data_IF_451514505847
#
_entry.id   IF_451514505847
#
_cell.length_a   1.000
_cell.length_b   1.000
_cell.length_c   1.000
_cell.angle_alpha   90.00
_cell.angle_beta   90.00
_cell.angle_gamma   90.00
#
_symmetry.space_group_name_H-M   'P 1'
#
loop_
_entity.id
_entity.type
_entity.pdbx_description
1 polymer ?
#
# COMPACT_ATOMS: atom_id res chain seq x y z
N UNK A 1 45.90 36.85 -42.69
CA UNK A 1 46.48 36.48 -40.68
C UNK A 1 45.45 36.96 -39.78
N UNK A 2 45.02 35.92 -39.31
CA UNK A 2 45.71 35.29 -38.66
C UNK A 2 44.01 33.91 -38.26
N UNK A 3 44.05 32.54 -38.24
CA UNK A 3 43.71 31.42 -37.82
C UNK A 3 43.55 31.25 -36.64
N UNK A 4 42.64 30.56 -35.51
CA UNK A 4 42.48 29.92 -34.76
C UNK A 4 40.72 29.41 -34.30
N UNK A 5 40.59 28.71 -34.32
CA UNK A 5 40.16 27.13 -34.51
C UNK A 5 40.03 27.01 -32.55
N UNK A 6 39.09 26.22 -32.63
CA UNK A 6 38.61 25.83 -31.03
C UNK A 6 37.35 25.07 -31.19
N UNK A 7 37.99 23.47 -30.83
CA UNK A 7 37.10 22.55 -31.29
C UNK A 7 35.70 22.32 -30.51
N UNK A 8 34.27 21.98 -31.30
CA UNK A 8 33.41 21.44 -31.14
C UNK A 8 33.94 20.50 -30.66
N UNK A 9 33.71 20.08 -28.76
CA UNK A 9 33.50 18.96 -28.12
C UNK A 9 32.27 18.63 -27.98
N UNK A 10 31.78 17.45 -29.05
CA UNK A 10 30.14 16.82 -28.97
C UNK A 10 30.30 15.85 -28.16
N UNK A 11 29.32 16.43 -27.16
CA UNK A 11 28.37 15.54 -26.22
C UNK A 11 28.33 13.85 -26.32
N UNK A 12 29.16 13.12 -25.47
CA UNK A 12 29.07 11.24 -26.66
C UNK A 12 27.15 10.98 -25.64
N UNK A 13 27.06 10.97 -27.02
CA UNK A 13 25.74 10.13 -27.35
C UNK A 13 25.24 9.69 -26.30
N UNK A 14 24.19 10.27 -25.48
CA UNK A 14 23.44 9.30 -24.42
C UNK A 14 22.39 7.99 -24.88
N UNK A 15 22.55 7.93 -26.18
CA UNK A 15 22.00 6.65 -26.56
C UNK A 15 22.56 5.41 -27.19
N UNK A 16 24.31 5.49 -27.03
CA UNK A 16 24.99 4.67 -26.81
C UNK A 16 25.28 3.93 -25.53
N UNK A 17 24.84 5.13 -24.44
CA UNK A 17 25.01 4.37 -22.82
C UNK A 17 23.93 4.34 -22.65
N UNK A 18 22.32 4.24 -23.15
CA UNK A 18 21.29 3.34 -23.04
C UNK A 18 21.47 2.12 -23.61
N UNK A 19 22.22 1.87 -24.88
CA UNK A 19 22.19 0.67 -25.28
C UNK A 19 23.18 -0.18 -24.75
N UNK A 20 24.86 0.28 -24.18
CA UNK A 20 25.61 -0.76 -23.75
C UNK A 20 24.76 -1.07 -22.26
N UNK A 21 23.91 -0.59 -21.58
CA UNK A 21 23.01 -0.80 -20.20
C UNK A 21 22.00 -2.00 -20.52
N UNK A 22 22.13 -1.97 -21.66
CA UNK A 22 21.16 -2.72 -22.09
C UNK A 22 21.86 -4.29 -22.35
N UNK A 23 23.03 -4.56 -22.90
CA UNK A 23 23.98 -6.08 -22.99
C UNK A 23 24.43 -6.42 -21.63
N UNK A 24 24.93 -5.64 -20.62
CA UNK A 24 25.56 -5.97 -18.90
C UNK A 24 23.94 -5.74 -18.68
N UNK A 25 23.29 -6.99 -18.83
CA UNK A 25 22.41 -7.71 -17.85
C UNK A 25 21.85 -6.70 -16.81
N UNK A 26 20.63 -7.16 -16.84
CA UNK A 26 19.12 -6.38 -16.41
C UNK A 26 19.36 -7.56 -14.88
N UNK A 27 20.21 -7.30 -14.27
CA UNK A 27 20.27 -8.36 -12.67
C UNK A 27 19.29 -7.86 -11.73
N UNK A 28 18.71 -6.55 -12.61
CA UNK A 28 17.63 -6.36 -11.14
C UNK A 28 16.29 -6.21 -12.47
N UNK A 29 15.80 -6.97 -12.85
CA UNK A 29 14.28 -7.16 -13.16
C UNK A 29 13.73 -6.93 -12.22
N UNK A 30 13.38 -5.76 -12.16
CA UNK A 30 12.19 -5.65 -10.56
C UNK A 30 11.24 -5.62 -11.06
N UNK A 31 11.26 -7.05 -11.17
CA UNK A 31 9.11 -8.09 -11.06
C UNK A 31 9.55 -7.62 -9.49
N UNK A 32 8.60 -6.68 -9.43
CA UNK A 32 7.76 -6.65 -8.21
C UNK A 32 7.09 -7.84 -7.55
N UNK A 33 8.10 -8.45 -6.70
CA UNK A 33 7.99 -9.81 -6.36
C UNK A 33 6.03 -9.98 -5.46
N UNK A 34 5.35 -9.41 -5.31
CA UNK A 34 4.06 -9.56 -5.21
C UNK A 34 4.07 -10.73 -3.21
N UNK A 35 3.68 -9.81 -2.20
CA UNK A 35 4.10 -10.38 -1.17
C UNK A 35 3.36 -11.27 -0.94
N UNK A 36 3.67 -12.82 -0.47
CA UNK A 36 2.63 -13.89 -0.34
C UNK A 36 1.69 -13.82 0.32
N UNK A 37 0.45 -14.52 -0.35
CA UNK A 37 -1.15 -13.92 -0.34
C UNK A 37 -1.32 -14.34 0.79
N UNK A 38 -0.95 -15.03 1.49
CA UNK A 38 -0.92 -15.94 2.95
C UNK A 38 -0.20 -15.12 4.26
N UNK A 39 0.45 -14.30 3.73
CA UNK A 39 0.79 -13.45 5.32
C UNK A 39 0.28 -12.09 5.80
N UNK A 40 -0.10 -12.21 6.35
CA UNK A 40 -1.14 -11.46 7.49
C UNK A 40 -0.28 -10.33 8.33
N UNK A 41 -0.17 -9.10 8.70
CA UNK A 41 0.01 -8.12 9.65
C UNK A 41 -1.09 -7.70 10.68
N UNK A 42 -0.35 -7.98 11.82
CA UNK A 42 -1.25 -7.14 13.08
C UNK A 42 -1.90 -5.57 13.17
N UNK A 43 -2.66 -5.53 13.69
CA UNK A 43 -3.33 -3.68 13.62
C UNK A 43 -2.14 -3.21 13.93
N UNK A 44 -0.81 -3.15 14.91
CA UNK A 44 -0.37 -2.30 15.16
C UNK A 44 0.69 -2.21 14.30
N UNK A 45 1.04 -3.61 13.32
CA UNK A 45 2.16 -2.96 11.81
C UNK A 45 1.36 -2.49 11.16
N UNK A 46 0.22 -2.84 10.39
CA UNK A 46 -0.49 -2.13 9.91
C UNK A 46 -0.73 -0.60 10.47
N UNK A 47 -0.95 -0.16 11.27
CA UNK A 47 -0.68 1.08 11.87
C UNK A 47 0.45 1.82 11.08
N UNK A 48 1.76 1.29 11.65
CA UNK A 48 2.93 1.50 11.39
C UNK A 48 3.27 1.84 9.53
N UNK A 49 3.00 0.77 9.24
CA UNK A 49 3.58 0.64 7.62
C UNK A 49 2.47 1.97 6.83
N UNK A 50 1.37 1.79 7.31
CA UNK A 50 0.50 3.02 6.57
C UNK A 50 0.71 3.97 7.38
N UNK A 51 1.56 4.58 8.35
CA UNK A 51 0.98 6.12 8.42
C UNK A 51 -0.05 6.49 9.11
N UNK A 52 -1.10 5.30 10.20
CA UNK A 52 -2.20 5.83 10.66
C UNK A 52 -2.32 5.12 12.15
N UNK A 53 -3.32 5.85 12.56
CA UNK A 53 -3.80 5.63 13.99
C UNK A 53 -4.30 4.60 14.38
N UNK A 54 -4.42 4.07 15.06
CA UNK A 54 -5.04 2.40 15.81
C UNK A 54 -6.56 2.61 15.48
N UNK A 55 -7.31 4.02 16.27
CA UNK A 55 -8.86 4.39 15.93
C UNK A 55 -8.92 4.65 14.56
N UNK A 56 -7.97 5.11 13.80
CA UNK A 56 -8.40 5.37 11.90
C UNK A 56 -8.34 4.11 11.68
N UNK A 57 -7.57 2.94 11.89
CA UNK A 57 -8.18 1.68 11.62
C UNK A 57 -8.71 1.02 11.77
N UNK A 58 -9.30 1.00 13.08
CA UNK A 58 -10.80 0.58 13.64
C UNK A 58 -11.60 0.92 13.40
N UNK A 59 -12.03 2.41 12.96
CA UNK A 59 -13.47 3.14 12.15
C UNK A 59 -13.05 2.60 10.91
N UNK A 60 -12.58 2.67 10.31
CA UNK A 60 -12.25 2.45 8.60
C UNK A 60 -12.24 0.78 8.48
N UNK A 61 -12.64 -0.10 9.27
CA UNK A 61 -12.76 -1.51 9.74
C UNK A 61 -14.47 -1.97 9.64
N UNK A 62 -14.80 -1.05 11.14
CA UNK A 62 -16.27 -0.77 11.45
C UNK A 62 -17.18 -0.28 10.21
N UNK A 63 -16.47 0.64 9.67
CA UNK A 63 -17.31 1.12 8.33
C UNK A 63 -17.04 1.10 7.00
N UNK A 64 -16.08 -0.55 6.98
CA UNK A 64 -15.95 -1.25 5.89
C UNK A 64 -15.09 -0.62 4.91
N UNK A 65 -14.70 0.80 4.89
CA UNK A 65 -13.93 1.19 4.65
C UNK A 65 -12.72 0.70 4.05
N UNK A 66 -11.98 0.02 5.07
CA UNK A 66 -11.32 -0.99 4.91
C UNK A 66 -11.10 -2.16 5.88
N UNK A 67 -11.61 -3.65 5.13
CA UNK A 67 -11.75 -4.81 6.24
C UNK A 67 -10.39 -5.93 6.31
N UNK A 68 -9.63 -6.57 6.80
CA UNK A 68 -8.83 -7.19 7.21
C UNK A 68 -8.93 -8.41 6.14
N UNK A 69 -8.55 -8.33 5.30
CA UNK A 69 -8.42 -9.72 3.79
C UNK A 69 -7.75 -11.17 4.63
N UNK A 70 -6.90 -10.73 5.43
CA UNK A 70 -6.14 -12.19 5.60
C UNK A 70 -7.05 -12.78 6.87
N UNK A 71 -7.28 -12.52 7.77
CA UNK A 71 -8.24 -12.82 8.61
C UNK A 71 -8.87 -11.63 9.59
N UNK A 72 -10.49 -12.22 9.49
CA UNK A 72 -11.19 -11.14 10.32
C UNK A 72 -11.47 -11.70 11.86
N UNK A 73 -11.89 -10.68 12.36
CA UNK A 73 -11.89 -10.75 14.22
C UNK A 73 -13.46 -11.24 14.20
N UNK A 74 -13.44 -12.85 14.59
CA UNK A 74 -14.65 -13.73 15.37
C UNK A 74 -14.66 -13.91 16.61
N UNK A 75 -14.99 -12.89 17.28
CA UNK A 75 -15.46 -12.78 18.99
C UNK A 75 -14.10 -12.52 19.69
N UNK A 76 -13.82 -12.94 21.43
CA UNK A 76 -12.77 -12.44 22.34
C UNK A 76 -11.61 -13.27 21.63
N UNK A 77 -10.42 -12.58 21.64
CA UNK A 77 -9.23 -13.09 21.10
C UNK A 77 -9.06 -13.68 20.04
N UNK A 78 -9.35 -13.30 19.09
CA UNK A 78 -9.42 -13.34 17.99
C UNK A 78 -8.43 -12.11 17.26
N UNK A 79 -7.36 -12.28 16.29
CA UNK A 79 -6.71 -10.68 16.07
C UNK A 79 -6.91 -10.91 14.37
N UNK A 80 -7.46 -9.24 13.87
CA UNK A 80 -7.35 -9.00 12.93
C UNK A 80 -6.26 -9.36 12.17
N UNK A 81 -5.73 -9.99 10.68
CA UNK A 81 -4.91 -10.08 10.05
C UNK A 81 -4.94 -9.32 8.47
N UNK A 82 -4.22 -7.88 8.29
CA UNK A 82 -4.38 -7.58 7.25
C UNK A 82 -3.42 -7.97 6.29
N UNK A 83 -3.61 -8.02 4.87
CA UNK A 83 -2.92 -8.20 3.70
C UNK A 83 -1.87 -7.33 3.29
N UNK A 84 -0.83 -7.27 2.51
CA UNK A 84 -0.07 -6.25 1.81
C UNK A 84 -0.70 -5.22 1.38
N UNK A 85 -1.95 -5.49 0.86
CA UNK A 85 -2.99 -4.98 -0.24
C UNK A 85 -3.55 -4.45 0.63
N UNK A 86 -4.44 -4.82 1.73
CA UNK A 86 -4.76 -3.78 2.38
C UNK A 86 -4.11 -2.51 3.55
N UNK A 87 -3.19 -3.20 3.80
CA UNK A 87 -2.03 -1.66 4.14
C UNK A 87 -1.76 -1.05 3.15
N UNK A 88 -1.40 -1.37 1.63
CA UNK A 88 -1.35 -0.55 0.78
C UNK A 88 -2.84 0.51 0.46
N UNK A 89 -4.16 -0.37 0.45
CA UNK A 89 -5.26 0.80 0.44
C UNK A 89 -5.32 1.47 1.70
N UNK A 90 -4.73 0.96 2.93
CA UNK A 90 -5.14 1.96 4.24
C UNK A 90 -4.35 3.12 3.64
N UNK A 91 -2.38 3.05 3.41
CA UNK A 91 -1.91 3.84 2.63
C UNK A 91 -2.50 5.27 1.87
N UNK A 92 -2.87 4.13 0.82
CA UNK A 92 -3.53 5.63 0.09
C UNK A 92 -5.18 6.32 0.59
N UNK A 93 -5.60 5.41 1.12
CA UNK A 93 -6.86 6.00 1.83
C UNK A 93 -6.39 7.67 2.67
N UNK A 94 -5.50 7.56 3.50
CA UNK A 94 -4.94 8.39 4.13
C UNK A 94 -4.59 9.44 3.53
N UNK A 95 -3.80 9.14 2.25
CA UNK A 95 -2.87 10.14 1.50
C UNK A 95 -4.08 11.09 1.13
N UNK A 96 -5.14 10.55 0.35
CA UNK A 96 -6.76 11.00 -0.23
C UNK A 96 -7.00 12.17 0.84
N UNK A 97 -6.89 11.25 2.10
CA UNK A 97 -8.34 12.22 3.20
C UNK A 97 -7.10 13.43 4.03
N UNK A 98 -5.50 13.16 3.57
CA UNK A 98 -4.40 14.40 4.54
C UNK A 98 -5.01 15.54 3.23
N UNK A 99 -5.35 15.08 1.92
CA UNK A 99 -5.20 16.48 0.64
C UNK A 99 -6.77 16.85 0.93
N UNK A 100 -7.54 16.84 1.49
CA UNK A 100 -9.38 17.45 2.00
C UNK A 100 -10.11 16.27 1.22
N UNK A 101 -9.68 15.21 0.26
CA UNK A 101 -10.65 14.19 -0.63
C UNK A 101 -11.87 14.02 0.37
N UNK A 102 -12.99 14.00 0.28
CA UNK A 102 -14.20 13.45 0.87
C UNK A 102 -14.54 11.97 0.70
N UNK A 103 -14.51 11.46 2.24
CA UNK A 103 -14.76 10.25 2.24
C UNK A 103 -15.82 9.58 1.49
N UNK A 104 -16.84 9.92 1.23
CA UNK A 104 -17.57 9.44 -0.36
C UNK A 104 -17.01 8.94 -1.70
N UNK A 105 -15.66 10.05 -1.81
CA UNK A 105 -14.98 9.72 -3.44
C UNK A 105 -14.13 8.75 -2.59
N UNK A 106 -13.48 8.55 -1.71
CA UNK A 106 -12.40 7.75 -1.44
C UNK A 106 -13.07 6.05 -1.37
N UNK A 107 -14.18 6.24 -1.08
CA UNK A 107 -15.26 5.03 -0.53
C UNK A 107 -15.53 4.93 -2.53
N UNK A 108 -15.56 4.98 -3.51
CA UNK A 108 -15.47 4.75 -4.66
C UNK A 108 -14.69 4.54 -5.37
N UNK A 109 -13.36 5.41 -5.49
CA UNK A 109 -12.01 5.05 -5.57
C UNK A 109 -11.63 3.84 -5.30
N UNK A 110 -12.02 3.69 -3.84
CA UNK A 110 -10.89 2.13 -2.89
C UNK A 110 -11.78 1.10 -3.66
N UNK A 111 -13.17 1.15 -4.05
CA UNK A 111 -13.57 0.18 -4.72
C UNK A 111 -13.02 -0.55 -5.84
N UNK A 112 -12.59 1.05 -6.77
CA UNK A 112 -12.37 0.08 -7.99
C UNK A 112 -11.02 -0.09 -7.94
N UNK A 113 -9.80 0.28 -6.92
CA UNK A 113 -8.97 -0.36 -6.85
C UNK A 113 -8.86 -2.12 -5.90
N UNK A 114 -9.94 -2.09 -5.43
CA UNK A 114 -10.34 -3.68 -4.98
C UNK A 114 -10.23 -4.68 -6.12
N UNK A 115 -10.98 -4.10 -7.27
CA UNK A 115 -11.21 -5.02 -8.21
C UNK A 115 -10.41 -5.16 -9.86
N UNK A 116 -8.67 -4.77 -9.16
CA UNK A 116 -7.78 -4.81 -9.84
C UNK A 116 -6.84 -5.36 -9.38
N UNK A 117 -6.11 -6.22 -10.34
CA UNK A 117 -4.97 -7.37 -10.19
C UNK A 117 -3.83 -6.76 -9.30
N UNK A 118 -3.08 -7.04 -8.12
CA UNK A 118 -2.09 -7.05 -7.62
C UNK A 118 -0.56 -6.05 -8.39
N UNK A 119 -0.64 -7.04 -9.19
CA UNK A 119 0.31 -6.24 -10.23
C UNK A 119 -0.07 -5.61 -11.31
N UNK A 120 -1.30 -4.75 -11.54
CA UNK A 120 -1.51 -3.91 -12.10
C UNK A 120 -1.61 -2.38 -11.47
N UNK A 121 -1.46 -2.46 -9.86
CA UNK A 121 -1.76 -1.34 -9.45
C UNK A 121 -0.20 -0.61 -9.35
N UNK A 122 0.89 -1.26 -9.84
CA UNK A 122 2.15 -0.59 -9.97
C UNK A 122 2.28 0.51 -10.79
N UNK A 123 1.30 0.48 -12.01
CA UNK A 123 1.14 1.71 -13.04
C UNK A 123 0.10 2.36 -12.93
N UNK A 124 -0.13 2.34 -11.83
CA UNK A 124 -1.57 3.11 -11.75
C UNK A 124 -1.17 4.43 -10.99
N UNK A 125 -1.87 5.90 -11.34
CA UNK A 125 -1.68 7.03 -10.66
C UNK A 125 -2.80 7.69 -10.77
N UNK A 126 -3.08 7.14 -9.15
CA UNK A 126 -4.79 8.49 -8.80
C UNK A 126 -4.27 9.72 -8.73
N UNK A 127 -5.57 10.53 -9.36
CA UNK A 127 -5.46 11.92 -9.46
C UNK A 127 -6.79 12.59 -9.17
N UNK A 128 -6.86 13.45 -8.26
CA UNK A 128 -7.84 14.27 -7.88
C UNK A 128 -7.75 15.53 -7.52
N UNK A 129 -8.85 16.44 -7.71
CA UNK A 129 -9.18 17.75 -8.50
C UNK A 129 -10.01 18.20 -6.57
N UNK A 130 -9.87 16.53 -5.71
CA UNK A 130 -10.88 17.40 -4.48
C UNK A 130 -12.88 16.98 -4.60
N UNK A 131 -12.84 16.88 -5.66
CA UNK A 131 -14.73 16.33 -5.91
C UNK A 131 -14.32 15.12 -6.62
N UNK A 132 -13.27 14.48 -8.05
CA UNK A 132 -13.44 13.12 -7.83
C UNK A 132 -12.14 13.19 -7.94
N UNK A 133 -11.88 11.71 -8.16
CA UNK A 133 -11.09 10.55 -8.68
C UNK A 133 -10.67 9.82 -9.26
N UNK A 134 -9.81 9.96 -10.11
CA UNK A 134 -9.98 9.07 -11.03
C UNK A 134 -8.53 8.45 -11.34
N UNK A 135 -8.13 7.20 -12.23
CA UNK A 135 -7.74 6.48 -12.30
C UNK A 135 -6.63 6.52 -13.52
N UNK A 136 -5.24 6.88 -13.30
CA UNK A 136 -4.66 6.98 -14.65
C UNK A 136 -3.72 6.33 -14.75
N UNK A 137 -3.53 5.27 -16.22
CA UNK A 137 -2.43 4.77 -16.24
C UNK A 137 -1.67 4.75 -17.41
N UNK A 138 -1.43 6.13 -17.78
CA UNK A 138 -0.62 6.84 -18.82
C UNK A 138 -0.44 7.50 -18.59
N UNK A 139 0.70 8.59 -19.15
CA UNK A 139 0.97 10.22 -18.72
C UNK A 139 0.06 11.12 -19.77
N UNK A 140 -0.70 10.65 -20.62
CA UNK A 140 -1.40 11.25 -21.57
C UNK A 140 -2.46 11.55 -20.71
N UNK A 141 -3.18 11.00 -19.86
CA UNK A 141 -4.73 10.69 -19.36
C UNK A 141 -4.19 12.08 -18.68
N UNK A 142 -3.01 11.72 -17.89
CA UNK A 142 -2.74 13.12 -16.63
C UNK A 142 -2.66 14.01 -17.19
N UNK A 143 -1.97 14.32 -18.45
CA UNK A 143 -2.00 15.82 -19.24
C UNK A 143 -3.41 16.31 -20.02
N UNK A 144 -4.83 15.40 -20.30
CA UNK A 144 -5.54 15.39 -20.40
C UNK A 144 -6.42 16.01 -19.18
N UNK A 145 -6.25 15.62 -17.90
CA UNK A 145 -6.59 16.37 -16.73
C UNK A 145 -6.43 17.16 -16.36
N UNK A 146 -4.70 17.42 -16.72
CA UNK A 146 -4.44 19.16 -16.38
C UNK A 146 -4.49 19.80 -16.90
N UNK A 147 -5.07 19.96 -18.52
CA UNK A 147 -5.26 20.41 -19.65
C UNK A 147 -6.50 21.59 -19.51
N UNK A 148 -7.33 20.91 -18.34
CA UNK A 148 -8.89 21.39 -18.27
C UNK A 148 -8.28 22.67 -16.74
N UNK A 149 -6.95 23.30 -17.13
CA UNK A 149 -6.57 24.35 -15.96
C UNK A 149 -6.99 24.39 -14.28
N UNK A 150 -7.15 23.03 -13.84
CA UNK A 150 -7.51 22.48 -12.46
C UNK A 150 -5.97 22.30 -12.15
N UNK A 151 -6.32 22.36 -10.94
CA UNK A 151 -5.09 22.22 -9.58
C UNK A 151 -5.59 20.75 -9.56
N UNK A 152 -4.96 19.50 -9.78
CA UNK A 152 -4.87 18.46 -9.15
C UNK A 152 -3.59 17.83 -8.63
N UNK A 153 -3.72 16.83 -7.94
CA UNK A 153 -2.86 16.46 -7.05
C UNK A 153 -2.84 14.63 -7.09
N UNK A 154 -1.52 14.29 -7.69
CA UNK A 154 -1.66 12.43 -7.96
C UNK A 154 -0.71 11.75 -6.95
N UNK A 155 -0.86 10.58 -6.37
CA UNK A 155 -0.80 9.38 -6.13
C UNK A 155 -0.48 8.41 -6.47
N UNK A 156 1.12 8.52 -7.34
CA UNK A 156 1.87 7.12 -7.87
C UNK A 156 1.41 6.35 -6.79
N UNK A 157 0.93 4.94 -7.29
CA UNK A 157 0.76 3.70 -6.63
C UNK A 157 1.93 2.83 -6.82
N UNK A 158 2.76 3.15 -7.46
CA UNK A 158 3.75 1.93 -7.99
C UNK A 158 4.94 2.88 -6.88
N UNK A 159 4.75 4.18 -6.22
CA UNK A 159 5.94 4.69 -4.93
C UNK A 159 5.42 4.19 -3.91
N UNK A 160 3.99 4.36 -3.81
CA UNK A 160 3.09 4.08 -1.87
C UNK A 160 2.99 2.61 -1.87
N UNK A 161 3.45 1.75 -3.17
CA UNK A 161 3.66 0.52 -3.02
C UNK A 161 5.13 -0.01 -2.84
N UNK A 162 6.29 0.47 -2.95
CA UNK A 162 7.94 0.63 -2.60
C UNK A 162 7.43 0.58 -1.12
N UNK A 163 6.77 2.20 -1.13
CA UNK A 163 7.21 2.65 0.67
C UNK A 163 6.76 1.49 1.78
N UNK A 164 5.79 1.01 1.29
CA UNK A 164 4.67 0.00 2.53
C UNK A 164 5.74 -1.20 1.93
N UNK A 165 6.21 -2.06 0.97
CA UNK A 165 7.03 -2.72 1.01
C UNK A 165 8.11 -2.40 2.00
N UNK A 166 8.98 -1.69 1.96
CA UNK A 166 10.32 -1.13 2.23
C UNK A 166 9.76 -1.05 3.94
N UNK A 167 8.44 -0.43 4.50
CA UNK A 167 8.33 -0.64 5.84
C UNK A 167 8.04 -1.75 6.26
N UNK A 168 7.19 -2.54 5.45
CA UNK A 168 7.12 -3.84 6.48
C UNK A 168 8.07 -5.62 6.38
N UNK A 169 9.07 -4.92 4.99
CA UNK A 169 10.47 -5.31 5.05
C UNK A 169 11.19 -5.56 6.37
N UNK A 170 11.05 -4.61 7.43
CA UNK A 170 11.73 -4.45 8.76
C UNK A 170 10.54 -5.14 9.80
N UNK A 171 9.04 -5.57 9.94
CA UNK A 171 8.49 -5.56 10.46
C UNK A 171 7.66 -7.53 10.82
N UNK A 172 7.27 -7.58 11.50
CA UNK A 172 7.13 -9.01 12.27
C UNK A 172 5.55 -8.96 11.11
N UNK A 173 6.01 -10.04 10.09
CA UNK A 173 4.63 -10.33 9.60
C UNK A 173 4.01 -12.05 10.02
N UNK A 174 2.74 -12.54 9.83
CA UNK A 174 2.29 -13.86 10.27
C UNK A 174 1.77 -14.21 9.66
N UNK A 175 2.17 -15.47 8.68
CA UNK A 175 1.46 -16.63 7.78
C UNK A 175 0.34 -16.58 8.84
N UNK A 176 -0.71 -17.05 8.01
CA UNK A 176 -2.14 -17.22 8.74
C UNK A 176 -2.15 -19.35 8.50
N UNK A 177 -2.06 -19.40 9.48
CA UNK A 177 -1.86 -20.86 9.69
C UNK A 177 -3.57 -21.38 9.23
N UNK A 178 -3.79 -21.93 8.34
CA UNK A 178 -4.98 -22.66 8.17
C UNK A 178 -5.38 -23.74 9.34
N UNK A 179 -6.13 -23.14 10.10
CA UNK A 179 -6.60 -24.01 11.36
C UNK A 179 -6.54 -22.97 12.86
N UNK A 180 -8.01 -23.30 12.63
CA UNK A 180 -8.13 -22.71 14.43
C UNK A 180 -7.15 -23.84 15.53
N UNK A 181 -6.17 -23.23 15.99
CA UNK A 181 -6.26 -23.44 17.25
C UNK A 181 -6.48 -22.29 18.24
N UNK A 182 -7.37 -22.26 19.50
CA UNK A 182 -7.28 -21.01 20.19
C UNK A 182 -5.94 -21.05 21.13
N UNK A 183 -5.45 -19.99 20.47
CA UNK A 183 -4.11 -20.19 21.60
C UNK A 183 -4.62 -19.63 23.26
N UNK A 184 -4.50 -21.36 23.93
CA UNK A 184 -4.68 -21.20 25.61
C UNK A 184 -4.09 -20.21 25.82
N UNK A 185 -4.84 -19.27 26.48
CA UNK A 185 -4.29 -17.97 27.25
C UNK A 185 -4.12 -18.34 28.75
N UNK A 186 -2.71 -18.33 29.08
CA UNK A 186 -2.49 -18.41 30.68
C UNK A 186 -3.72 -17.72 31.54
N UNK A 187 -4.22 -16.77 31.15
CA UNK A 187 -5.34 -15.77 31.97
C UNK A 187 -6.28 -16.69 32.63
N UNK A 188 -7.02 -18.01 31.50
CA UNK A 188 -8.24 -18.77 32.37
C UNK A 188 -7.76 -19.63 33.32
N UNK A 189 -6.89 -19.41 33.67
CA UNK A 189 -6.63 -21.01 35.26
C UNK A 189 -7.33 -19.52 36.53
N UNK A 190 -6.69 -18.68 36.47
CA UNK A 190 -7.39 -17.75 37.19
C UNK A 190 -8.82 -17.46 37.60
N UNK A 191 -9.05 -17.17 36.76
CA UNK A 191 -11.05 -17.60 36.61
C UNK A 191 -11.86 -19.08 37.02
N UNK A 192 -11.03 -19.77 36.21
CA UNK A 192 -11.12 -20.99 36.73
C UNK A 192 -10.93 -21.70 38.77
N UNK A 193 -9.76 -21.19 38.66
CA UNK A 193 -9.37 -21.22 40.57
C UNK A 193 -10.88 -20.47 41.39
N UNK A 194 -10.90 -19.14 40.37
CA UNK A 194 -12.19 -18.49 41.58
C UNK A 194 -13.44 -19.19 41.36
N UNK A 195 -13.94 -20.00 40.50
CA UNK A 195 -15.20 -20.42 40.56
C UNK A 195 -15.40 -22.04 41.19
N UNK A 196 -13.96 -22.75 41.49
CA UNK A 196 -13.77 -23.86 42.76
C UNK A 196 -13.72 -23.41 44.07
N UNK A 197 -13.54 -21.89 44.57
CA UNK A 197 -13.54 -21.36 45.64
C UNK A 197 -14.76 -20.95 46.29
N UNK A 198 -15.86 -20.95 45.12
CA UNK A 198 -17.25 -20.26 45.81
C UNK A 198 -18.11 -21.36 46.14
N UNK A 199 -18.03 -22.45 45.56
CA UNK A 199 -18.59 -23.65 46.28
C UNK A 199 -18.35 -23.98 47.51
N UNK A 200 -18.30 -23.42 48.52
CA UNK A 200 -18.12 -23.66 50.18
C UNK A 200 -19.64 -23.34 50.70
#
# INVERSE_FOLDING_TARGET
MAVSSGEGKATPDRHMASRRAGEQGLLFDTQVSAPPEDVGYRGPTACAAAGITYRQLDYWARTKLVEPSVRAAHGSGSQRLYSFRDILVLKVVKRLLDTGVSLQQIRTAVTHLRDRGVQDLAQITLMSDGVSVYECTSADEVVDLLQGGQGVFGIALGRVWQEVEGSLAELPGERAATGDAPAEHPHDELAGRRRARRTG
#
